data_IF_857837793788
#
_entry.id   IF_857837793788
#
_cell.length_a   1.000
_cell.length_b   1.000
_cell.length_c   1.000
_cell.angle_alpha   90.00
_cell.angle_beta   90.00
_cell.angle_gamma   90.00
#
_symmetry.space_group_name_H-M   'P 1'
#
loop_
_entity.id
_entity.type
_entity.pdbx_description
1 polymer ?
#
# COMPACT_ATOMS: atom_id res chain seq x y z
N UNK A 1 -11.45 -19.61 -34.31
CA UNK A 1 -12.47 -19.11 -32.92
C UNK A 1 -13.62 -19.63 -32.62
N UNK A 2 -13.44 -21.21 -31.86
CA UNK A 2 -14.92 -21.43 -31.41
C UNK A 2 -15.68 -20.36 -30.59
N UNK A 3 -16.96 -19.89 -30.75
CA UNK A 3 -17.79 -18.89 -30.06
C UNK A 3 -17.77 -20.22 -28.80
N UNK A 4 -18.30 -19.69 -27.19
CA UNK A 4 -18.66 -20.64 -26.70
C UNK A 4 -19.59 -20.33 -26.05
N UNK A 5 -20.57 -20.41 -26.85
CA UNK A 5 -21.83 -20.16 -26.24
C UNK A 5 -22.57 -20.01 -24.79
N UNK A 6 -21.59 -21.18 -23.74
CA UNK A 6 -22.31 -21.11 -22.48
C UNK A 6 -21.81 -19.83 -21.64
N UNK A 7 -20.21 -19.54 -22.28
CA UNK A 7 -19.87 -18.41 -21.40
C UNK A 7 -20.64 -17.02 -22.02
N UNK A 8 -21.05 -16.97 -23.12
CA UNK A 8 -21.92 -15.64 -23.62
C UNK A 8 -23.14 -16.03 -22.55
N UNK A 9 -24.05 -16.88 -22.27
CA UNK A 9 -24.58 -17.27 -21.46
C UNK A 9 -24.53 -16.49 -19.75
N UNK A 10 -23.60 -17.13 -19.40
CA UNK A 10 -23.47 -16.22 -18.04
C UNK A 10 -23.17 -15.22 -18.17
N UNK A 11 -22.54 -14.44 -18.89
CA UNK A 11 -22.54 -12.91 -19.08
C UNK A 11 -23.34 -12.29 -19.29
N UNK A 12 -24.45 -12.47 -20.17
CA UNK A 12 -25.21 -11.82 -20.51
C UNK A 12 -26.40 -12.31 -19.06
N UNK A 13 -26.77 -13.83 -18.31
CA UNK A 13 -27.25 -13.69 -17.47
C UNK A 13 -26.80 -12.87 -16.03
N UNK A 14 -25.69 -12.26 -15.72
CA UNK A 14 -24.74 -11.58 -15.09
C UNK A 14 -25.40 -10.02 -15.19
N UNK A 15 -25.22 -9.87 -16.68
CA UNK A 15 -25.50 -8.63 -17.32
C UNK A 15 -27.19 -8.58 -16.83
N UNK A 16 -28.24 -8.98 -17.18
CA UNK A 16 -29.31 -9.16 -16.52
C UNK A 16 -29.67 -8.96 -15.15
N UNK A 17 -28.75 -9.53 -14.24
CA UNK A 17 -28.89 -9.88 -12.63
C UNK A 17 -28.71 -8.31 -12.79
N UNK A 18 -28.07 -7.82 -12.91
CA UNK A 18 -27.17 -5.91 -12.65
C UNK A 18 -28.50 -5.69 -13.08
N UNK A 19 -28.72 -5.27 -14.13
CA UNK A 19 -29.77 -4.27 -14.88
C UNK A 19 -31.42 -4.71 -13.61
N UNK A 20 -31.38 -5.99 -13.45
CA UNK A 20 -32.56 -6.13 -12.53
C UNK A 20 -32.15 -5.44 -11.17
N UNK A 21 -31.65 -5.41 -10.56
CA UNK A 21 -30.71 -4.74 -9.52
C UNK A 21 -31.32 -3.77 -9.83
N UNK A 22 -30.63 -2.43 -11.04
CA UNK A 22 -30.80 -1.31 -10.79
C UNK A 22 -32.21 -0.93 -11.40
N UNK A 23 -33.36 -1.49 -11.67
CA UNK A 23 -34.87 -1.41 -11.38
C UNK A 23 -35.10 -1.80 -10.71
N UNK A 24 -35.15 -2.67 -9.44
CA UNK A 24 -35.93 -3.28 -8.30
C UNK A 24 -35.25 -2.63 -7.05
N UNK A 25 -34.24 -1.81 -7.28
CA UNK A 25 -33.75 -1.29 -5.82
C UNK A 25 -33.05 -0.11 -6.44
N UNK A 26 -31.86 0.18 -6.35
CA UNK A 26 -31.38 1.55 -7.53
C UNK A 26 -30.15 1.24 -8.29
N UNK A 27 -29.76 2.24 -8.86
CA UNK A 27 -29.01 2.57 -10.10
C UNK A 27 -27.71 2.88 -9.39
N UNK A 28 -27.36 2.95 -8.11
CA UNK A 28 -26.26 2.96 -7.11
C UNK A 28 -25.69 1.51 -6.63
N UNK A 29 -26.91 0.45 -6.45
CA UNK A 29 -26.12 -1.01 -5.65
C UNK A 29 -25.69 -1.33 -7.33
N UNK A 30 -26.81 -0.65 -8.17
CA UNK A 30 -26.13 -1.39 -9.44
C UNK A 30 -25.06 -1.43 -10.19
N UNK A 31 -24.73 -0.27 -10.22
CA UNK A 31 -23.50 0.71 -10.65
C UNK A 31 -22.19 -0.08 -9.29
N UNK A 32 -22.30 -0.30 -7.71
CA UNK A 32 -21.48 -0.59 -6.32
C UNK A 32 -21.26 -1.91 -6.90
N UNK A 33 -22.16 -2.95 -7.41
CA UNK A 33 -21.96 -4.29 -7.54
C UNK A 33 -20.97 -4.39 -8.70
N UNK A 34 -21.57 -3.74 -9.99
CA UNK A 34 -20.71 -3.89 -11.47
C UNK A 34 -19.30 -3.59 -10.77
N UNK A 35 -19.03 -2.74 -10.21
CA UNK A 35 -17.75 -2.08 -9.92
C UNK A 35 -16.84 -3.17 -8.74
N UNK A 36 -17.68 -3.66 -7.65
CA UNK A 36 -16.90 -4.30 -6.77
C UNK A 36 -16.46 -5.94 -7.94
N UNK A 37 -17.35 -6.14 -8.52
CA UNK A 37 -17.39 -7.34 -9.67
C UNK A 37 -15.80 -7.15 -10.71
N UNK A 38 -15.89 -6.11 -11.18
CA UNK A 38 -14.54 -5.61 -12.06
C UNK A 38 -13.26 -5.52 -11.35
N UNK A 39 -12.88 -4.97 -9.57
CA UNK A 39 -12.38 -5.15 -9.10
C UNK A 39 -11.83 -6.46 -8.98
N UNK A 40 -12.90 -7.13 -8.85
CA UNK A 40 -12.69 -8.64 -8.38
C UNK A 40 -12.02 -9.54 -9.69
N UNK A 41 -12.60 -9.07 -10.92
CA UNK A 41 -12.20 -9.65 -12.02
C UNK A 41 -10.90 -9.62 -12.22
N UNK A 42 -10.35 -8.12 -11.82
CA UNK A 42 -8.65 -7.32 -12.06
C UNK A 42 -7.95 -8.28 -11.48
N UNK A 43 -8.19 -8.38 -10.18
CA UNK A 43 -7.58 -8.82 -9.12
C UNK A 43 -7.16 -10.56 -9.58
N UNK A 44 -8.68 -11.55 -10.22
CA UNK A 44 -8.25 -12.45 -10.86
C UNK A 44 -7.45 -12.66 -11.98
N UNK A 45 -7.80 -12.05 -12.85
CA UNK A 45 -7.04 -11.73 -13.57
C UNK A 45 -5.24 -11.60 -13.36
N UNK A 46 -4.87 -10.49 -12.03
CA UNK A 46 -3.63 -10.33 -11.41
C UNK A 46 -3.07 -12.16 -10.56
N UNK A 47 -3.87 -12.98 -10.28
CA UNK A 47 -3.36 -13.89 -9.83
C UNK A 47 -3.58 -15.37 -10.20
N UNK A 48 -4.16 -14.86 -11.43
CA UNK A 48 -3.85 -15.79 -12.79
C UNK A 48 -2.53 -15.87 -13.89
N UNK A 49 -2.39 -14.57 -13.84
CA UNK A 49 -0.77 -14.63 -14.08
C UNK A 49 0.24 -14.40 -13.16
N UNK A 50 0.16 -14.73 -12.08
CA UNK A 50 1.03 -15.52 -10.62
C UNK A 50 1.25 -16.39 -11.47
N UNK A 51 -0.36 -17.42 -10.79
CA UNK A 51 -0.02 -18.70 -10.50
C UNK A 51 -0.23 -19.66 -11.28
N UNK A 52 -1.26 -18.97 -12.84
CA UNK A 52 -1.63 -19.97 -14.40
C UNK A 52 -0.34 -19.53 -14.94
N UNK A 53 0.22 -18.52 -15.16
CA UNK A 53 1.47 -18.35 -15.93
C UNK A 53 2.83 -18.66 -15.80
N UNK A 54 2.94 -18.12 -14.35
CA UNK A 54 4.83 -17.98 -14.08
C UNK A 54 4.73 -19.31 -13.03
N UNK A 55 3.92 -19.79 -12.43
CA UNK A 55 3.57 -21.22 -11.38
C UNK A 55 4.08 -20.81 -9.98
N UNK A 56 4.03 -19.33 -9.55
CA UNK A 56 4.26 -18.76 -8.42
C UNK A 56 2.79 -18.70 -7.70
N UNK A 57 2.95 -19.35 -6.37
CA UNK A 57 2.15 -19.55 -5.55
C UNK A 57 2.27 -18.36 -4.71
N UNK A 58 1.16 -17.59 -5.18
CA UNK A 58 1.25 -16.13 -3.99
C UNK A 58 0.35 -16.24 -3.42
N UNK A 59 0.37 -15.74 -1.96
CA UNK A 59 -1.17 -16.08 -1.06
C UNK A 59 -0.84 -14.53 -0.63
N UNK A 60 -0.02 -14.15 -0.79
CA UNK A 60 0.31 -12.06 -0.12
C UNK A 60 -0.90 -11.33 -1.08
N UNK A 61 -1.54 -11.87 -1.65
CA UNK A 61 -1.89 -10.30 -3.19
C UNK A 61 -3.31 -9.53 -2.26
N UNK A 62 -3.62 -9.76 -0.96
CA UNK A 62 -4.27 -8.98 -0.40
C UNK A 62 -3.30 -7.56 0.09
N UNK A 63 -2.33 -8.02 0.57
CA UNK A 63 -1.10 -6.80 1.08
C UNK A 63 -1.11 -5.73 -0.06
N UNK A 64 -0.82 -6.44 -1.51
CA UNK A 64 -0.45 -5.49 -2.71
C UNK A 64 -2.15 -4.82 -3.30
N UNK A 65 -3.23 -5.37 -3.07
CA UNK A 65 -4.43 -4.61 -2.91
C UNK A 65 -4.65 -3.55 -2.24
N UNK A 66 -4.18 -3.62 -0.67
CA UNK A 66 -4.31 -2.91 0.34
C UNK A 66 -3.32 -1.57 0.05
N UNK A 67 -1.72 -1.89 -0.67
CA UNK A 67 -0.91 -0.65 -0.67
C UNK A 67 -1.66 -0.03 -1.81
N UNK A 68 -2.34 -0.72 -3.20
CA UNK A 68 -3.00 0.27 -4.09
C UNK A 68 -4.38 1.14 -3.60
N UNK A 69 -4.80 0.55 -2.37
CA UNK A 69 -6.11 1.52 -1.45
C UNK A 69 -5.01 2.59 -0.93
N UNK A 70 -4.06 2.24 -0.40
CA UNK A 70 -3.63 3.30 0.07
C UNK A 70 -2.69 4.85 -0.70
N UNK A 71 -2.63 4.16 -2.04
CA UNK A 71 -2.27 4.98 -3.02
C UNK A 71 -3.34 6.14 -2.71
N UNK A 72 -4.27 5.49 -3.09
CA UNK A 72 -5.92 6.31 -3.68
C UNK A 72 -5.73 7.11 -2.38
N UNK A 73 -5.92 6.82 -1.41
CA UNK A 73 -5.96 8.08 -0.19
C UNK A 73 -4.75 8.79 -0.42
N UNK A 74 -3.38 8.44 -0.03
CA UNK A 74 -2.51 9.64 -0.11
C UNK A 74 -2.41 10.69 -1.57
N UNK A 75 -2.82 10.38 -2.52
CA UNK A 75 -2.81 11.11 -3.51
C UNK A 75 -3.80 11.81 -3.53
N UNK A 76 -5.44 11.12 -3.93
CA UNK A 76 -6.56 11.91 -4.05
C UNK A 76 -6.96 12.93 -3.25
N UNK A 77 -6.54 12.50 -1.93
CA UNK A 77 -7.37 13.27 -0.55
C UNK A 77 -6.81 14.81 -0.78
N UNK A 78 -7.58 15.64 0.36
CA UNK A 78 -6.37 16.68 0.29
C UNK A 78 -5.81 16.97 1.90
N UNK A 79 -4.35 17.17 1.56
CA UNK A 79 -3.57 17.07 2.93
C UNK A 79 -3.97 17.83 3.72
N UNK A 80 -3.96 17.20 5.17
CA UNK A 80 -4.46 17.62 6.43
C UNK A 80 -3.06 18.65 7.02
N UNK A 81 -3.06 19.93 6.32
CA UNK A 81 -2.09 21.09 6.63
C UNK A 81 -1.93 21.34 7.50
N UNK A 82 -2.86 21.04 9.29
CA UNK A 82 -2.39 21.09 10.38
C UNK A 82 -1.41 20.10 11.00
N UNK A 83 -1.65 18.77 10.27
CA UNK A 83 -0.85 17.73 10.40
C UNK A 83 0.71 17.95 9.95
N UNK A 84 0.88 18.34 8.86
CA UNK A 84 1.69 18.97 7.87
C UNK A 84 2.51 19.35 9.13
N UNK A 85 1.68 20.75 9.62
CA UNK A 85 2.62 21.70 10.55
C UNK A 85 3.02 21.11 11.47
N UNK A 86 2.05 20.62 11.92
CA UNK A 86 2.44 19.90 13.23
C UNK A 86 3.88 19.28 13.93
N UNK A 87 4.03 18.12 12.84
CA UNK A 87 4.92 17.00 12.71
C UNK A 87 5.55 16.76 11.80
N UNK A 88 4.81 16.99 10.43
CA UNK A 88 5.07 16.52 9.24
C UNK A 88 7.36 16.60 8.85
N UNK A 89 7.46 17.35 8.92
CA UNK A 89 8.76 17.79 8.82
C UNK A 89 10.10 16.54 9.69
N UNK A 90 9.52 16.66 10.79
CA UNK A 90 10.25 15.47 11.35
C UNK A 90 9.94 14.08 10.92
N UNK A 91 8.95 13.92 11.08
CA UNK A 91 8.65 12.27 10.37
C UNK A 91 9.26 12.14 8.83
N UNK A 92 9.51 12.86 7.57
CA UNK A 92 10.27 12.90 6.83
C UNK A 92 11.71 12.50 7.59
N UNK A 93 12.13 13.81 8.05
CA UNK A 93 13.92 13.65 8.57
C UNK A 93 13.54 12.56 9.29
N UNK A 94 12.73 11.59 10.03
CA UNK A 94 13.21 10.59 10.47
C UNK A 94 13.15 9.13 9.57
N UNK A 95 12.72 9.29 8.73
CA UNK A 95 12.43 8.53 7.42
C UNK A 95 13.44 8.38 7.00
N UNK A 96 14.14 9.81 6.36
CA UNK A 96 15.51 10.08 5.95
C UNK A 96 16.79 9.67 6.63
N UNK A 97 16.48 9.41 8.02
CA UNK A 97 17.65 8.65 8.90
C UNK A 97 18.00 7.39 8.98
N UNK A 98 16.52 6.71 9.32
CA UNK A 98 15.76 5.09 8.97
C UNK A 98 16.86 4.59 7.68
N UNK A 99 16.40 5.54 6.80
CA UNK A 99 17.19 5.17 5.24
C UNK A 99 18.28 5.32 5.53
N UNK A 100 18.90 6.39 5.97
CA UNK A 100 20.64 6.77 5.98
C UNK A 100 21.62 5.61 6.97
N UNK A 101 20.44 5.21 8.06
CA UNK A 101 21.17 4.39 8.91
C UNK A 101 21.13 2.92 8.37
N UNK A 102 20.13 2.20 7.54
CA UNK A 102 20.17 1.14 6.60
C UNK A 102 20.95 1.19 5.38
N UNK A 103 21.26 1.78 4.88
CA UNK A 103 22.17 2.39 3.53
C UNK A 103 23.45 2.40 4.54
N UNK A 104 23.77 3.23 5.25
CA UNK A 104 24.85 3.22 6.19
C UNK A 104 25.52 1.77 6.71
N UNK A 105 24.59 0.80 6.67
CA UNK A 105 25.04 -0.44 7.25
C UNK A 105 25.57 -1.45 6.18
N UNK A 106 24.74 -1.44 5.24
CA UNK A 106 24.68 -1.70 4.11
C UNK A 106 26.21 -1.57 3.08
N UNK A 107 26.81 -0.41 3.21
CA UNK A 107 27.51 0.35 2.89
C UNK A 107 29.08 -0.02 3.46
N UNK A 108 28.41 -0.62 4.83
CA UNK A 108 29.88 -0.29 5.91
C UNK A 108 29.90 -2.40 5.45
N UNK A 109 29.17 -3.25 5.42
CA UNK A 109 29.09 -4.26 4.95
C UNK A 109 29.70 -4.57 3.37
N UNK A 110 29.92 -3.66 2.32
CA UNK A 110 30.30 -3.66 1.01
C UNK A 110 31.64 -3.40 0.94
N UNK A 111 31.84 -2.50 1.68
CA UNK A 111 33.25 -1.68 1.44
C UNK A 111 34.22 -2.14 2.87
N UNK A 112 34.04 -2.22 4.12
CA UNK A 112 34.76 -2.90 4.70
C UNK A 112 35.03 -4.42 4.46
N UNK A 113 36.78 -4.28 5.02
CA UNK A 113 37.10 -6.03 5.01
C UNK A 113 36.26 -6.73 6.24
N UNK A 114 36.23 -8.39 5.40
CA UNK A 114 35.80 -9.36 6.36
C UNK A 114 36.17 -8.94 7.48
N UNK A 115 35.81 -9.00 8.59
CA UNK A 115 36.55 -9.15 9.92
C UNK A 115 35.50 -8.63 10.98
N UNK A 116 36.04 -9.01 12.31
CA UNK A 116 35.13 -8.13 13.54
C UNK A 116 35.13 -6.92 13.38
N UNK A 117 35.92 -5.91 13.23
CA UNK A 117 35.89 -4.26 12.74
C UNK A 117 34.24 -4.20 12.01
N UNK A 118 34.03 -4.93 10.96
CA UNK A 118 32.83 -4.71 9.97
C UNK A 118 31.89 -5.02 10.95
N UNK A 119 31.85 -6.37 11.32
CA UNK A 119 30.42 -6.88 12.09
C UNK A 119 29.82 -5.66 13.34
N UNK A 120 31.16 -5.20 14.17
CA UNK A 120 30.82 -4.17 15.38
C UNK A 120 30.70 -3.28 14.59
N UNK A 121 31.28 -2.30 13.29
CA UNK A 121 30.60 -1.04 12.80
C UNK A 121 28.92 -1.01 12.46
N UNK A 122 28.87 -2.36 11.83
CA UNK A 122 27.19 -2.58 11.30
C UNK A 122 26.59 -2.69 12.05
N UNK A 123 26.68 -3.24 13.44
CA UNK A 123 25.93 -3.48 14.73
C UNK A 123 25.52 -2.10 15.24
N UNK A 124 26.93 -0.95 15.24
CA UNK A 124 26.84 0.25 15.90
C UNK A 124 25.67 1.27 15.39
N UNK A 125 25.98 1.48 13.90
CA UNK A 125 25.65 1.72 12.53
C UNK A 125 24.01 1.53 13.01
N UNK A 126 23.84 0.19 13.01
CA UNK A 126 22.18 -0.03 13.34
C UNK A 126 21.75 0.17 14.75
N UNK A 127 22.22 -0.03 16.02
CA UNK A 127 21.65 0.81 16.74
C UNK A 127 21.92 2.01 17.08
N UNK A 128 23.02 2.65 16.78
CA UNK A 128 22.78 4.08 17.37
C UNK A 128 21.93 4.83 15.68
N UNK A 129 21.74 4.31 14.78
CA UNK A 129 20.78 4.81 14.02
C UNK A 129 19.19 4.61 14.37
N UNK A 130 19.33 3.56 14.89
CA UNK A 130 18.14 3.17 15.43
C UNK A 130 17.52 4.08 16.59
N UNK A 131 18.17 4.32 17.63
CA UNK A 131 18.00 5.09 18.58
C UNK A 131 17.92 6.68 17.95
N UNK A 132 18.69 6.87 17.16
CA UNK A 132 18.48 8.37 16.41
C UNK A 132 17.25 8.93 15.49
N UNK A 133 17.06 7.47 14.57
CA UNK A 133 15.74 7.41 13.88
C UNK A 133 14.38 7.30 15.17
N UNK A 134 14.03 6.85 15.97
CA UNK A 134 13.34 7.15 17.13
C UNK A 134 13.03 7.89 17.84
N UNK A 135 13.93 8.75 18.10
CA UNK A 135 13.95 10.37 18.52
C UNK A 135 13.36 11.15 17.50
N UNK A 136 13.29 10.70 16.44
CA UNK A 136 13.40 11.87 15.24
C UNK A 136 11.99 11.62 15.13
N UNK A 137 11.37 10.40 14.95
CA UNK A 137 10.70 9.87 14.24
C UNK A 137 8.80 9.88 15.18
N UNK A 138 9.40 9.48 16.50
CA UNK A 138 8.13 9.41 17.07
C UNK A 138 8.05 10.44 17.90
N UNK A 139 8.41 11.62 17.83
CA UNK A 139 8.18 13.24 18.58
C UNK A 139 6.93 13.54 17.63
N UNK A 140 7.57 13.48 15.76
CA UNK A 140 7.29 13.84 15.19
C UNK A 140 5.53 12.92 15.09
N UNK A 141 5.95 11.94 15.13
CA UNK A 141 4.07 10.93 15.11
C UNK A 141 3.44 11.12 15.88
N UNK A 142 3.45 11.36 17.25
CA UNK A 142 2.76 11.70 18.11
C UNK A 142 2.33 13.59 18.33
N UNK A 143 3.26 13.92 17.49
CA UNK A 143 2.60 15.98 16.97
C UNK A 143 1.72 15.29 16.01
N UNK A 144 1.63 14.55 15.01
CA UNK A 144 1.21 14.64 13.50
C UNK A 144 -0.65 13.82 14.11
N UNK A 145 -0.75 12.77 14.98
CA UNK A 145 -1.68 11.95 15.55
C UNK A 145 -2.07 12.62 16.68
N UNK A 146 -1.78 13.77 17.21
CA UNK A 146 -2.12 14.88 17.89
C UNK A 146 -3.27 15.96 17.27
N UNK A 147 -2.75 16.00 16.01
CA UNK A 147 -3.78 17.18 15.59
C UNK A 147 -5.31 17.24 15.56
N UNK A 148 -5.92 15.78 15.58
CA UNK A 148 -7.08 16.08 16.55
C UNK A 148 -7.83 14.91 17.45
N UNK A 149 -8.56 15.15 18.24
CA UNK A 149 -8.89 14.35 19.19
C UNK A 149 -9.54 13.09 18.64
N UNK A 150 -10.46 13.40 17.26
CA UNK A 150 -10.74 12.10 16.84
C UNK A 150 -9.92 11.37 15.87
N UNK A 151 -8.23 11.58 15.94
CA UNK A 151 -7.92 10.87 15.23
C UNK A 151 -8.02 11.07 13.99
N UNK A 152 -7.74 12.04 13.37
CA UNK A 152 -7.58 12.62 11.87
C UNK A 152 -6.49 13.17 11.59
N UNK A 153 -5.82 13.37 12.24
CA UNK A 153 -4.33 13.65 11.76
C UNK A 153 -3.19 12.72 11.68
N UNK A 154 -3.04 12.65 9.95
CA UNK A 154 -2.54 11.81 9.28
C UNK A 154 -1.86 12.79 8.10
N UNK A 155 -0.73 11.96 7.33
CA UNK A 155 0.01 13.04 6.16
C UNK A 155 -0.34 12.69 4.86
N UNK A 156 -1.58 11.79 5.03
CA UNK A 156 -1.73 11.42 3.86
C UNK A 156 -2.30 12.85 3.41
N UNK A 157 -2.24 12.40 1.65
CA UNK A 157 -3.10 13.65 0.81
C UNK A 157 -2.23 14.59 0.17
N UNK A 158 -1.75 14.43 -1.21
CA UNK A 158 -1.04 15.17 -2.18
C UNK A 158 -1.45 16.17 -2.60
N UNK A 159 -3.16 16.29 -2.66
CA UNK A 159 -3.67 16.95 -3.37
C UNK A 159 -4.29 18.33 -3.29
N UNK A 160 -3.28 19.44 -3.34
CA UNK A 160 -2.56 20.65 -2.66
C UNK A 160 -3.55 21.26 -3.78
N UNK A 161 -4.57 21.26 -4.75
CA UNK A 161 -5.42 21.93 -5.89
C UNK A 161 -6.52 22.71 -5.25
N UNK A 162 -6.47 22.11 -4.03
CA UNK A 162 -7.93 22.93 -2.67
C UNK A 162 -9.11 22.21 -2.80
N UNK A 163 -10.20 22.41 -2.06
CA UNK A 163 -11.02 21.71 -1.55
C UNK A 163 -12.15 21.68 -2.93
N UNK A 164 -12.47 21.95 -4.24
CA UNK A 164 -12.90 22.01 -5.25
C UNK A 164 -13.52 20.60 -5.78
N UNK A 165 -14.27 20.00 -5.88
CA UNK A 165 -14.80 18.77 -5.76
C UNK A 165 -14.81 18.09 -7.38
N UNK A 166 -14.23 19.38 -8.56
CA UNK A 166 -14.14 19.01 -9.64
C UNK A 166 -12.55 18.36 -10.02
N UNK A 167 -11.69 18.97 -8.80
CA UNK A 167 -10.38 18.23 -9.04
C UNK A 167 -10.16 16.68 -8.76
N UNK A 168 -10.84 16.40 -7.85
CA UNK A 168 -10.39 14.84 -7.13
C UNK A 168 -10.64 13.87 -8.43
N UNK A 169 -11.41 14.03 -9.12
CA UNK A 169 -11.29 13.06 -10.22
C UNK A 169 -10.22 12.49 -11.63
N UNK A 170 -9.15 13.87 -11.10
CA UNK A 170 -8.02 13.91 -11.66
C UNK A 170 -6.88 13.12 -11.31
N UNK A 171 -6.76 13.59 -10.07
CA UNK A 171 -5.80 13.30 -9.09
C UNK A 171 -6.24 11.28 -9.09
N UNK A 172 -7.56 11.15 -8.61
CA UNK A 172 -7.92 9.92 -8.52
C UNK A 172 -7.45 8.88 -10.03
N UNK A 173 -7.35 9.68 -10.91
CA UNK A 173 -6.43 8.98 -11.54
C UNK A 173 -5.38 8.20 -12.09
N UNK A 174 -4.26 9.57 -11.45
CA UNK A 174 -2.88 9.67 -10.97
C UNK A 174 -2.54 8.82 -9.87
N UNK A 175 -3.67 8.52 -9.13
CA UNK A 175 -3.45 7.40 -8.00
C UNK A 175 -3.17 5.58 -8.30
N UNK A 176 -3.76 5.37 -9.26
CA UNK A 176 -3.88 4.51 -9.90
C UNK A 176 -2.92 3.83 -10.28
N UNK A 177 -1.60 4.46 -11.51
CA UNK A 177 -0.38 4.62 -11.34
C UNK A 177 0.49 4.14 -10.54
N UNK A 178 0.94 5.65 -9.54
CA UNK A 178 1.26 5.34 -8.25
C UNK A 178 1.00 4.52 -7.30
N UNK A 179 -0.28 3.94 -7.07
CA UNK A 179 -0.51 2.66 -6.95
C UNK A 179 0.08 1.41 -7.05
N UNK A 180 0.13 1.56 -8.73
CA UNK A 180 0.67 0.24 -9.36
C UNK A 180 1.96 0.20 -8.98
N UNK A 181 3.08 1.15 -9.16
CA UNK A 181 4.71 1.64 -8.89
C UNK A 181 5.04 1.51 -7.63
N UNK A 182 3.89 1.53 -6.46
CA UNK A 182 4.32 1.59 -5.15
C UNK A 182 4.12 -0.48 -4.81
N UNK A 183 3.19 -0.50 -5.26
CA UNK A 183 3.04 -2.24 -5.22
C UNK A 183 3.89 -2.74 -5.67
N UNK A 184 4.52 -2.66 -6.82
CA UNK A 184 5.39 -3.03 -8.20
C UNK A 184 6.98 -3.07 -7.78
N UNK A 185 6.68 -1.54 -6.58
CA UNK A 185 8.27 -1.72 -6.00
C UNK A 185 8.23 -2.68 -4.95
N UNK A 186 7.12 -2.92 -4.18
CA UNK A 186 7.34 -3.89 -3.00
C UNK A 186 7.21 -5.06 -3.36
N UNK A 187 6.56 -5.47 -4.77
CA UNK A 187 6.72 -6.83 -5.32
C UNK A 187 8.03 -6.88 -5.58
N UNK A 188 9.12 -5.68 -6.25
CA UNK A 188 10.07 -6.27 -6.47
C UNK A 188 11.06 -6.71 -5.33
N UNK A 189 11.13 -6.01 -3.93
CA UNK A 189 11.75 -6.13 -2.99
C UNK A 189 11.43 -7.68 -2.68
N UNK A 190 10.17 -7.67 -2.39
CA UNK A 190 10.13 -9.39 -1.59
C UNK A 190 10.25 -10.41 -2.82
N UNK A 191 10.23 -9.97 -4.51
CA UNK A 191 10.40 -10.67 -4.97
C UNK A 191 12.25 -11.05 -5.16
N UNK A 192 13.21 -10.19 -4.53
CA UNK A 192 14.31 -10.36 -4.88
C UNK A 192 14.34 -11.01 -3.56
N UNK A 193 14.14 -11.29 -2.31
CA UNK A 193 14.17 -12.51 -1.57
C UNK A 193 13.48 -13.67 -1.52
N UNK A 194 12.20 -13.70 -2.01
CA UNK A 194 11.36 -14.89 -1.53
C UNK A 194 11.03 -15.80 -2.71
N UNK A 195 11.60 -15.25 -4.05
CA UNK A 195 11.42 -15.76 -5.75
C UNK A 195 12.75 -17.11 -5.19
N UNK A 196 13.67 -17.09 -4.61
CA UNK A 196 14.73 -18.21 -4.91
C UNK A 196 13.69 -19.52 -3.62
N UNK A 197 12.87 -19.54 -3.10
CA UNK A 197 12.10 -19.87 -2.44
C UNK A 197 11.54 -21.95 -2.98
N UNK A 198 11.03 -22.72 -2.79
CA UNK A 198 10.70 -23.32 -3.29
C UNK A 198 8.91 -23.27 -3.21
N UNK A 199 7.84 -23.63 -3.70
CA UNK A 199 6.53 -22.98 -3.90
C UNK A 199 5.55 -23.07 -2.54
N UNK A 200 6.34 -23.87 -1.40
CA UNK A 200 5.33 -23.95 -0.51
C UNK A 200 5.68 -22.90 0.68
N UNK A 201 6.95 -22.71 0.62
CA UNK A 201 7.62 -21.52 1.60
C UNK A 201 7.77 -20.15 0.74
N UNK A 202 7.19 -20.42 -0.63
CA UNK A 202 7.01 -18.84 -1.22
C UNK A 202 5.70 -18.75 -0.54
N UNK A 203 4.28 -19.59 -0.60
CA UNK A 203 3.13 -19.19 -0.09
C UNK A 203 3.20 -18.53 1.13
N UNK A 204 4.13 -19.24 2.45
CA UNK A 204 4.02 -18.73 3.76
C UNK A 204 5.02 -17.44 3.41
N UNK A 205 6.17 -17.74 3.02
CA UNK A 205 6.29 -16.40 3.14
C UNK A 205 5.32 -15.12 2.37
N UNK A 206 4.85 -14.93 1.35
CA UNK A 206 3.77 -14.30 0.97
C UNK A 206 3.16 -13.89 1.65
N UNK A 207 2.30 -14.67 2.59
CA UNK A 207 1.03 -14.77 3.24
C UNK A 207 1.80 -13.77 4.44
N UNK A 208 2.94 -14.28 5.09
CA UNK A 208 3.61 -13.67 6.37
C UNK A 208 3.97 -11.77 5.74
N UNK A 209 4.45 -11.62 4.83
CA UNK A 209 4.73 -10.22 4.36
C UNK A 209 3.35 -9.33 4.02
N UNK A 210 2.97 -9.86 3.40
CA UNK A 210 1.09 -9.49 3.39
C UNK A 210 0.30 -8.90 4.66
N UNK A 211 0.41 -9.56 5.59
CA UNK A 211 0.41 -9.28 7.21
C UNK A 211 1.20 -8.51 7.96
N UNK A 212 2.14 -8.31 7.37
CA UNK A 212 3.23 -7.48 7.72
C UNK A 212 2.24 -6.09 7.34
N UNK A 213 2.39 -6.11 6.00
CA UNK A 213 2.10 -4.78 4.70
C UNK A 213 0.48 -4.50 5.70
N UNK A 214 -0.19 -4.88 6.01
CA UNK A 214 -1.59 -4.90 6.88
C UNK A 214 -1.33 -4.53 8.55
N UNK A 215 -0.51 -4.87 8.94
CA UNK A 215 -0.09 -4.75 10.19
C UNK A 215 0.33 -3.27 10.39
N UNK A 216 1.60 -2.76 9.94
CA UNK A 216 1.41 -1.40 9.37
C UNK A 216 1.14 -0.38 9.03
N UNK A 217 0.04 -0.51 7.85
CA UNK A 217 -1.39 -0.06 7.56
C UNK A 217 -2.25 0.29 8.94
N UNK A 218 -2.35 -0.63 9.58
CA UNK A 218 -3.53 -0.49 10.80
C UNK A 218 -2.93 0.47 12.11
N UNK A 219 -1.93 -0.38 12.19
CA UNK A 219 -1.31 0.79 13.36
C UNK A 219 -0.40 1.73 13.52
N UNK A 220 0.12 1.98 12.21
CA UNK A 220 0.43 3.42 11.79
C UNK A 220 -0.54 4.21 11.09
N UNK A 221 -1.03 5.46 12.48
CA UNK A 221 -2.44 6.36 12.28
C UNK A 221 -1.36 7.15 11.20
N UNK A 222 -0.70 7.75 11.59
CA UNK A 222 -0.13 9.12 10.87
C UNK A 222 0.11 8.65 9.44
N UNK A 223 0.24 7.69 8.94
CA UNK A 223 0.16 7.37 7.37
C UNK A 223 -1.00 6.96 6.45
N UNK A 224 -2.09 6.47 7.32
CA UNK A 224 -2.99 5.84 6.70
C UNK A 224 -4.47 6.13 7.72
N UNK A 225 -4.66 6.70 8.47
CA UNK A 225 -5.59 6.65 9.76
C UNK A 225 -6.17 5.22 10.19
N UNK A 226 -4.94 4.52 10.36
CA UNK A 226 -4.89 2.95 11.23
C UNK A 226 -6.46 2.02 10.48
N UNK A 227 -6.54 1.62 11.44
CA UNK A 227 -8.36 0.80 11.49
C UNK A 227 -9.28 2.31 10.99
N UNK A 228 -9.20 3.06 11.50
CA UNK A 228 -10.25 4.39 11.00
C UNK A 228 -10.30 4.06 9.53
N UNK A 229 -11.74 4.40 9.56
CA UNK A 229 -12.23 4.88 7.73
C UNK A 229 -11.76 5.89 7.45
N UNK A 230 -11.17 5.93 6.24
CA UNK A 230 -11.24 7.45 5.35
C UNK A 230 -12.07 8.03 5.08
N UNK A 231 -12.92 9.11 5.88
CA UNK A 231 -13.92 9.44 5.33
C UNK A 231 -14.05 10.63 4.47
N UNK A 232 -15.01 10.99 3.45
CA UNK A 232 -14.67 11.61 2.29
C UNK A 232 -13.78 11.69 1.47
N UNK A 233 -14.01 10.41 0.93
CA UNK A 233 -13.96 10.05 -0.73
C UNK A 233 -15.19 10.41 -1.61
#
# INVERSE_FOLDING_TARGET
>A
MTINYKNIGLFFLVACLILGTGFVQSWNTALFILNMGLVSAIMALGVNLQWGFAGLFNVGIMGFVALGGLAAVLISMPPTTEAWAAGGLHVILGLILGAATVTGAILAQIRMAAGRARTLTTIAILIGGFFIFRAVFDGGVAAVESVDAAGTGYLGGLNFGGANYKDWGFMALISWPVGGLLAAGVAWLIGKTALSLRSDYLAIATLGISEIIIAVMKNEDWLSRGVKNVIGL
#
